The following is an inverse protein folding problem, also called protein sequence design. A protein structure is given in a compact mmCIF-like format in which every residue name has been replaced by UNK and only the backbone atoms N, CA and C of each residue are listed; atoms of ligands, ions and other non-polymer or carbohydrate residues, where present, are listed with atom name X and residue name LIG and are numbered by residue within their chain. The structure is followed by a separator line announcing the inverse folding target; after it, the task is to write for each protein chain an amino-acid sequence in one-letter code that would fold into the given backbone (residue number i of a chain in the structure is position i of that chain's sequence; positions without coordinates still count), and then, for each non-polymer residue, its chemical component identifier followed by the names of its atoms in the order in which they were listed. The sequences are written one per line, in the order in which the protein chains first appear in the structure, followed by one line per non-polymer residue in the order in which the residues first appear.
data_IF_890681808543
#
_entry.id   IF_890681808543
#
_cell.length_a   1.000
_cell.length_b   1.000
_cell.length_c   1.000
_cell.angle_alpha   90.00
_cell.angle_beta   90.00
_cell.angle_gamma   90.00
#
_symmetry.space_group_name_H-M   'P 1'
#
loop_
_entity.id
_entity.type
_entity.pdbx_description
1 polymer ?
#
# COMPACT_ATOMS: atom_id res chain seq x y z
N UNK A 1 35.55 -19.13 2.85
CA UNK A 1 35.82 -17.40 2.76
C UNK A 1 34.65 -17.43 2.98
N UNK A 2 34.69 -16.13 4.09
CA UNK A 2 33.20 -15.61 4.67
C UNK A 2 32.25 -15.20 3.36
N UNK A 3 31.43 -15.77 2.76
CA UNK A 3 31.07 -15.67 1.71
C UNK A 3 29.72 -14.48 2.29
N UNK A 4 29.68 -13.35 1.49
CA UNK A 4 29.40 -12.21 2.44
C UNK A 4 28.73 -11.40 0.74
N UNK A 5 27.69 -11.58 -0.15
CA UNK A 5 27.49 -10.72 -1.20
C UNK A 5 27.11 -10.05 -1.07
N UNK A 6 28.01 -8.68 -1.72
CA UNK A 6 27.71 -7.43 -1.83
C UNK A 6 26.50 -6.93 -2.70
N UNK A 7 25.70 -6.48 -1.73
CA UNK A 7 24.45 -5.39 -2.42
C UNK A 7 24.96 -4.47 -3.53
N UNK A 8 25.27 -3.40 -2.99
CA UNK A 8 25.96 -1.97 -4.10
C UNK A 8 27.11 -2.09 -4.70
N UNK A 9 27.89 -3.07 -4.62
CA UNK A 9 29.37 -3.20 -5.48
C UNK A 9 29.00 -2.71 -6.92
N UNK A 10 28.43 -3.54 -7.53
CA UNK A 10 27.17 -2.95 -8.98
C UNK A 10 26.24 -1.96 -9.60
N UNK A 11 25.69 -1.39 -8.14
CA UNK A 11 25.05 -0.45 -8.58
C UNK A 11 25.85 0.91 -8.79
N UNK A 12 24.54 1.55 -9.79
CA UNK A 12 24.95 3.24 -9.83
C UNK A 12 25.18 3.82 -8.61
N UNK A 13 24.76 3.51 -7.24
CA UNK A 13 25.00 4.16 -6.18
C UNK A 13 26.36 4.07 -5.43
N UNK A 14 27.41 5.14 -6.34
CA UNK A 14 29.43 4.72 -5.74
C UNK A 14 28.83 5.00 -4.26
N UNK A 15 28.35 5.92 -3.81
CA UNK A 15 28.43 6.37 -2.25
C UNK A 15 28.30 5.39 -1.48
N UNK A 16 26.83 4.43 -1.80
CA UNK A 16 26.77 3.58 -1.26
C UNK A 16 27.73 2.24 -1.55
N UNK A 17 28.16 2.18 -2.58
CA UNK A 17 29.25 0.65 -2.58
C UNK A 17 30.85 1.39 -2.28
N UNK A 18 31.20 2.63 -2.18
CA UNK A 18 32.46 3.02 -1.19
C UNK A 18 31.73 2.62 0.08
N UNK A 19 30.57 2.78 0.79
CA UNK A 19 30.59 2.57 2.63
C UNK A 19 30.64 1.09 2.59
N UNK A 20 29.86 0.22 1.75
CA UNK A 20 29.86 -1.33 1.89
C UNK A 20 31.22 -1.73 1.76
N UNK A 21 31.99 -1.17 0.69
CA UNK A 21 33.07 -1.44 0.64
C UNK A 21 33.78 -1.36 2.01
N UNK A 22 34.35 -0.35 2.74
CA UNK A 22 34.50 0.24 3.68
C UNK A 22 33.91 -0.90 5.13
N UNK A 23 32.79 -1.07 5.10
CA UNK A 23 31.98 -1.49 5.95
C UNK A 23 32.46 -3.37 6.08
N UNK A 24 32.60 -3.93 4.98
CA UNK A 24 32.87 -5.64 4.49
C UNK A 24 34.64 -5.51 5.05
N UNK A 25 35.65 -4.68 4.89
CA UNK A 25 36.39 -4.49 4.99
C UNK A 25 36.67 -4.31 6.26
N UNK A 26 36.24 -3.34 7.25
CA UNK A 26 36.67 -3.13 8.87
C UNK A 26 35.45 -4.14 9.69
N UNK A 27 34.78 -4.65 9.06
CA UNK A 27 33.62 -5.86 10.08
C UNK A 27 34.35 -7.76 9.94
N UNK A 28 34.31 -7.59 8.21
CA UNK A 28 34.98 -9.30 7.88
C UNK A 28 36.33 -9.77 7.67
N UNK A 29 37.06 -8.48 7.50
CA UNK A 29 38.67 -8.86 7.71
C UNK A 29 39.35 -8.14 8.02
N UNK A 30 38.19 -7.61 9.15
CA UNK A 30 39.42 -6.67 10.41
C UNK A 30 40.05 -5.32 9.84
N UNK A 31 40.27 -4.51 8.52
CA UNK A 31 40.74 -3.81 8.15
C UNK A 31 41.48 -4.29 7.17
N UNK A 32 41.79 -5.04 6.73
CA UNK A 32 42.92 -6.21 5.96
C UNK A 32 42.37 -5.30 4.80
N UNK A 33 43.17 -4.66 4.21
CA UNK A 33 42.79 -4.75 2.45
C UNK A 33 43.53 -5.86 1.56
N UNK A 34 44.93 -6.47 2.04
CA UNK A 34 45.18 -7.76 1.09
C UNK A 34 43.84 -9.25 1.16
N UNK A 35 43.30 -9.20 2.19
CA UNK A 35 42.06 -10.02 2.69
C UNK A 35 40.81 -9.77 1.75
N UNK A 36 40.63 -8.19 1.63
CA UNK A 36 39.47 -7.73 0.75
C UNK A 36 39.88 -8.15 -0.23
N UNK A 37 41.03 -7.44 -1.18
CA UNK A 37 41.13 -7.84 -2.11
C UNK A 37 41.21 -8.99 -3.29
N UNK A 38 41.59 -9.87 -2.05
CA UNK A 38 41.84 -11.48 -2.20
C UNK A 38 40.46 -12.20 -2.43
N UNK A 39 39.63 -11.81 -2.17
CA UNK A 39 38.29 -12.41 -1.64
C UNK A 39 37.56 -11.46 -2.74
N UNK A 40 37.45 -10.44 -3.21
CA UNK A 40 36.70 -9.56 -4.05
C UNK A 40 37.70 -8.91 -5.39
N UNK A 41 38.86 -9.47 -6.46
CA UNK A 41 39.67 -9.24 -7.18
C UNK A 41 38.82 -8.37 -8.15
N UNK A 42 37.25 -8.98 -8.33
CA UNK A 42 37.38 -8.12 -9.18
C UNK A 42 36.69 -6.59 -9.11
N UNK A 43 36.73 -6.05 -7.55
CA UNK A 43 36.25 -5.35 -7.43
C UNK A 43 37.67 -4.05 -6.99
N UNK A 44 38.61 -4.75 -7.06
CA UNK A 44 40.32 -4.09 -6.38
C UNK A 44 40.29 -2.86 -6.73
N UNK A 45 39.97 -2.83 -8.36
CA UNK A 45 40.29 -1.79 -9.16
C UNK A 45 39.14 -0.75 -9.02
N UNK A 46 37.62 -1.37 -9.30
CA UNK A 46 36.39 -0.41 -9.54
C UNK A 46 36.05 0.78 -7.88
N UNK A 47 36.77 0.18 -6.30
CA UNK A 47 36.46 1.11 -5.59
C UNK A 47 37.05 2.28 -5.35
N UNK A 48 38.11 2.43 -5.99
CA UNK A 48 38.97 3.71 -6.20
C UNK A 48 38.10 4.70 -6.90
N UNK A 49 36.97 4.06 -8.13
CA UNK A 49 36.32 4.64 -8.13
C UNK A 49 34.83 5.27 -7.70
N UNK A 50 35.03 4.80 -6.40
CA UNK A 50 33.98 4.87 -5.66
C UNK A 50 34.26 6.05 -4.83
N UNK A 51 35.66 6.26 -4.23
CA UNK A 51 36.21 7.14 -3.38
C UNK A 51 36.21 8.97 -3.98
N UNK A 52 36.24 9.13 -5.27
CA UNK A 52 35.86 10.40 -5.37
C UNK A 52 34.24 10.75 -5.50
N UNK A 53 33.51 10.21 -6.11
CA UNK A 53 32.30 10.48 -5.74
C UNK A 53 31.21 10.31 -4.86
N UNK A 54 32.25 9.57 -3.48
CA UNK A 54 31.72 9.86 -2.26
C UNK A 54 32.09 11.04 -1.42
N UNK A 55 33.54 11.40 -1.82
CA UNK A 55 34.24 12.76 -1.50
C UNK A 55 33.06 13.88 -1.79
N UNK A 56 32.74 13.94 -2.86
CA UNK A 56 32.37 15.25 -3.63
C UNK A 56 30.92 15.34 -3.34
N UNK A 57 29.91 14.07 -3.19
CA UNK A 57 28.69 14.24 -3.14
C UNK A 57 27.85 13.07 -2.13
N UNK A 58 29.21 12.69 -1.15
CA UNK A 58 28.33 12.45 0.18
C UNK A 58 27.64 13.55 0.92
N UNK A 59 27.04 13.24 2.14
CA UNK A 59 26.08 13.71 3.03
C UNK A 59 26.55 13.61 4.39
N UNK A 60 26.17 14.55 5.15
CA UNK A 60 26.62 14.56 6.87
C UNK A 60 26.45 13.18 7.21
N UNK A 61 25.07 12.58 6.63
CA UNK A 61 24.65 11.04 7.25
C UNK A 61 25.40 9.90 6.87
N UNK A 62 26.06 9.97 5.48
CA UNK A 62 27.05 9.05 5.01
C UNK A 62 28.09 8.96 5.53
N UNK A 63 29.07 10.47 5.85
CA UNK A 63 30.35 10.35 6.59
C UNK A 63 29.89 10.22 8.21
N UNK A 64 28.52 10.53 8.47
CA UNK A 64 28.54 9.71 9.72
C UNK A 64 28.63 8.14 10.00
N UNK A 65 28.22 7.94 8.95
CA UNK A 65 28.07 5.71 8.58
C UNK A 65 29.39 5.39 8.97
N UNK A 66 29.92 6.35 7.54
CA UNK A 66 31.53 6.05 7.91
C UNK A 66 32.23 6.07 9.44
N UNK A 67 32.28 7.34 9.38
CA UNK A 67 32.80 7.25 10.81
C UNK A 67 32.16 6.19 11.74
N UNK A 68 31.09 5.71 11.94
CA UNK A 68 31.27 4.54 13.03
C UNK A 68 31.50 2.94 12.04
N UNK A 69 32.03 3.08 10.95
CA UNK A 69 32.47 1.70 10.20
C UNK A 69 33.83 1.89 11.10
N UNK A 70 34.66 2.96 10.66
CA UNK A 70 36.03 3.52 11.20
C UNK A 70 36.31 2.96 12.60
N UNK A 71 35.61 3.70 13.45
CA UNK A 71 35.34 3.30 14.56
C UNK A 71 34.84 1.63 14.99
N UNK A 72 34.78 1.01 14.01
CA UNK A 72 34.16 -0.49 14.34
C UNK A 72 32.72 -0.33 15.24
N UNK A 73 31.82 0.50 14.84
CA UNK A 73 30.46 0.46 15.82
C UNK A 73 29.42 -0.39 15.48
N UNK A 74 29.49 -1.38 14.57
CA UNK A 74 29.04 -2.23 13.34
C UNK A 74 29.90 -3.32 14.17
N UNK A 75 28.67 -4.27 15.12
CA UNK A 75 29.02 -5.34 15.45
C UNK A 75 28.81 -6.49 14.66
N UNK A 76 28.24 -6.31 13.91
CA UNK A 76 27.45 -7.71 12.06
C UNK A 76 27.67 -6.26 10.84
N UNK A 77 27.74 -7.04 9.67
CA UNK A 77 27.33 -5.97 8.42
C UNK A 77 25.84 -6.59 8.31
N UNK A 78 24.73 -7.09 9.11
CA UNK A 78 23.47 -6.93 9.06
C UNK A 78 23.75 -5.32 9.56
N UNK A 79 23.72 -4.91 11.22
CA UNK A 79 23.69 -4.13 11.55
C UNK A 79 24.12 -2.73 11.13
N UNK A 80 25.22 -2.65 10.14
CA UNK A 80 25.35 -1.46 8.95
C UNK A 80 24.12 -2.02 8.03
N UNK A 81 23.87 -2.58 7.41
CA UNK A 81 22.78 -2.50 6.59
C UNK A 81 21.39 -2.12 7.16
N UNK A 82 21.00 -2.68 8.30
CA UNK A 82 19.97 -1.57 9.27
C UNK A 82 20.48 -0.44 9.23
N UNK A 83 21.47 -0.20 9.63
CA UNK A 83 21.78 1.86 9.68
C UNK A 83 21.56 2.23 8.50
N UNK A 84 21.78 1.74 7.13
CA UNK A 84 21.47 2.22 6.26
C UNK A 84 20.14 2.21 5.12
N UNK A 85 19.38 1.57 5.83
CA UNK A 85 17.93 1.50 5.72
C UNK A 85 17.16 2.74 5.42
N UNK A 86 17.04 3.65 6.25
CA UNK A 86 16.72 5.28 6.78
C UNK A 86 17.16 6.25 5.01
N UNK A 87 18.26 5.66 4.69
CA UNK A 87 19.16 6.26 3.74
C UNK A 87 18.67 6.37 2.28
N UNK A 88 18.10 4.68 2.08
CA UNK A 88 17.74 4.69 1.23
C UNK A 88 16.64 4.53 0.83
N UNK A 89 14.99 5.36 2.15
CA UNK A 89 14.04 5.84 1.44
C UNK A 89 14.26 7.07 0.57
N UNK A 90 13.26 7.04 0.17
CA UNK A 90 12.90 8.48 -0.90
C UNK A 90 13.21 9.63 0.09
N UNK A 91 13.82 10.46 -0.07
CA UNK A 91 13.85 11.77 0.77
C UNK A 91 12.52 12.85 0.04
N UNK A 92 11.47 12.97 0.92
CA UNK A 92 11.03 14.06 0.15
C UNK A 92 11.17 15.20 0.15
N UNK A 93 11.54 15.65 -1.44
CA UNK A 93 11.73 16.99 -1.90
C UNK A 93 10.47 17.83 -2.78
N UNK A 94 10.55 19.20 -2.74
CA UNK A 94 10.00 20.09 -3.90
C UNK A 94 8.51 19.81 -3.60
N UNK A 95 7.28 19.12 -4.15
CA UNK A 95 6.05 18.91 -3.79
C UNK A 95 5.68 18.10 -2.77
N UNK A 96 6.37 16.70 -2.84
CA UNK A 96 6.05 15.34 -1.63
C UNK A 96 6.70 16.38 -0.20
N UNK A 97 7.64 17.49 -0.15
CA UNK A 97 7.82 17.97 0.93
C UNK A 97 7.04 18.90 2.13
N UNK A 98 6.28 19.94 0.81
CA UNK A 98 5.34 20.91 0.80
C UNK A 98 3.71 20.56 1.48
N UNK A 99 3.47 19.04 0.82
CA UNK A 99 2.19 18.20 1.39
C UNK A 99 2.62 17.71 2.89
N UNK A 100 3.74 17.63 3.15
CA UNK A 100 4.20 16.75 4.42
C UNK A 100 4.14 18.05 5.11
N UNK A 101 4.66 19.27 5.07
CA UNK A 101 4.95 20.01 5.81
C UNK A 101 3.07 20.70 5.82
N UNK A 102 2.58 20.82 5.03
CA UNK A 102 1.21 21.34 5.10
C UNK A 102 0.50 19.87 5.82
N UNK A 103 0.14 18.84 5.67
CA UNK A 103 -0.20 17.98 6.82
C UNK A 103 0.29 17.90 8.52
N UNK A 104 1.70 17.86 8.50
CA UNK A 104 2.34 18.39 10.12
C UNK A 104 1.77 19.76 10.34
N UNK A 105 1.51 20.84 9.51
CA UNK A 105 0.77 21.69 10.22
C UNK A 105 -0.85 21.75 10.36
N UNK A 106 -1.24 20.67 9.35
CA UNK A 106 -2.83 20.63 9.42
C UNK A 106 -2.62 19.80 11.33
N UNK A 107 -1.88 18.70 11.82
CA UNK A 107 -2.14 18.10 13.16
C UNK A 107 -1.79 19.38 14.53
N UNK A 108 -1.31 20.29 13.94
CA UNK A 108 -1.27 21.17 14.84
C UNK A 108 -2.49 22.28 15.14
N UNK A 109 -2.55 22.60 14.02
CA UNK A 109 -4.15 23.23 13.48
C UNK A 109 -4.73 22.43 14.37
N UNK A 110 -5.06 21.28 13.83
CA UNK A 110 -6.46 20.09 14.84
C UNK A 110 -6.25 20.44 16.32
N UNK A 111 -5.23 20.06 16.47
CA UNK A 111 -4.70 20.44 18.21
C UNK A 111 -5.24 21.90 18.53
N UNK A 112 -4.97 23.16 17.91
CA UNK A 112 -5.44 24.27 18.31
C UNK A 112 -6.80 24.37 18.21
N UNK A 113 -7.30 23.61 17.13
CA UNK A 113 -9.14 23.58 16.85
C UNK A 113 -9.57 22.61 17.59
N UNK A 114 -9.31 21.45 18.55
CA UNK A 114 -10.24 20.27 19.48
C UNK A 114 -9.75 20.85 20.43
N UNK A 115 -9.06 21.39 21.01
CA UNK A 115 -8.73 21.66 22.17
C UNK A 115 -8.15 20.36 23.07
N UNK A 116 -9.61 20.56 23.98
CA UNK A 116 -10.05 19.13 24.93
C UNK A 116 -10.16 18.49 24.43
N UNK A 117 -10.85 18.34 23.00
CA UNK A 117 -11.39 16.73 22.35
C UNK A 117 -10.33 16.17 21.87
N UNK A 118 -9.02 16.81 21.47
CA UNK A 118 -8.37 16.31 21.01
C UNK A 118 -7.45 15.30 21.76
N UNK A 119 -6.91 14.13 21.09
CA UNK A 119 -6.24 12.79 21.36
C UNK A 119 -5.03 12.78 21.23
N UNK A 120 -4.97 12.90 22.31
CA UNK A 120 -2.69 12.91 22.35
C UNK A 120 -2.16 11.54 22.63
N UNK A 121 -1.07 11.17 21.89
CA UNK A 121 -0.52 10.09 22.06
C UNK A 121 -0.56 8.52 21.65
N UNK A 122 -1.70 8.47 21.06
CA UNK A 122 -2.43 7.70 20.95
C UNK A 122 -2.52 7.41 19.14
N UNK A 123 -1.63 7.50 17.98
CA UNK A 123 -1.85 7.40 16.60
C UNK A 123 -2.18 6.20 16.27
N UNK A 124 -1.63 4.43 16.94
CA UNK A 124 -2.09 3.28 16.18
C UNK A 124 -3.65 3.60 16.60
N UNK A 125 -4.57 3.90 17.73
CA UNK A 125 -5.97 4.56 17.65
C UNK A 125 -6.20 4.59 16.62
N UNK A 126 -6.30 5.76 15.88
CA UNK A 126 -6.67 6.17 14.70
C UNK A 126 -6.15 5.36 13.32
N UNK A 127 -5.22 4.23 13.44
CA UNK A 127 -4.88 3.44 12.59
C UNK A 127 -5.49 2.69 12.59
N UNK A 128 -5.94 1.71 13.56
CA UNK A 128 -6.68 0.51 13.60
C UNK A 128 -8.33 0.85 13.04
N UNK A 129 -8.41 2.33 14.18
CA UNK A 129 -10.27 2.83 13.02
C UNK A 129 -10.36 3.05 11.68
N UNK A 130 -9.29 2.93 10.57
CA UNK A 130 -9.19 2.61 9.82
C UNK A 130 -9.77 1.29 9.18
N UNK A 131 -8.96 0.95 9.47
CA UNK A 131 -9.45 -1.19 9.22
C UNK A 131 -10.75 -1.22 9.87
N UNK A 132 -11.17 -0.38 11.20
CA UNK A 132 -12.39 -1.21 11.68
C UNK A 132 -13.57 -0.08 10.88
N UNK A 133 -13.19 1.14 10.25
CA UNK A 133 -14.40 1.53 9.41
C UNK A 133 -14.48 0.62 8.32
N UNK A 134 -13.54 -0.18 7.35
CA UNK A 134 -13.92 -0.59 6.80
C UNK A 134 -14.60 -1.90 6.63
N UNK A 135 -14.44 -2.63 7.87
CA UNK A 135 -14.77 -3.94 8.65
C UNK A 135 -16.65 -3.59 8.71
N UNK A 136 -16.79 -2.25 9.49
CA UNK A 136 -18.47 -2.06 9.35
C UNK A 136 -18.95 -1.69 8.33
N UNK A 137 -18.09 -1.11 7.73
CA UNK A 137 -18.91 -0.68 5.89
C UNK A 137 -19.25 -1.79 5.59
N UNK A 138 -18.28 -2.87 5.20
CA UNK A 138 -18.41 -4.34 4.84
C UNK A 138 -19.40 -5.16 4.93
N UNK A 139 -19.86 -4.63 6.32
CA UNK A 139 -21.02 -5.55 7.29
C UNK A 139 -22.76 -4.96 6.87
N UNK A 140 -22.17 -3.73 6.47
CA UNK A 140 -23.48 -2.62 5.97
C UNK A 140 -23.81 -1.94 7.01
N UNK A 141 -22.77 -0.72 8.07
CA UNK A 141 -23.38 0.35 8.41
C UNK A 141 -24.24 0.13 9.73
N UNK A 142 -24.34 -0.90 10.52
CA UNK A 142 -25.30 -1.08 11.31
C UNK A 142 -25.08 -0.19 12.89
N UNK A 143 -25.89 0.33 13.38
CA UNK A 143 -25.61 0.57 14.34
C UNK A 143 -24.84 0.63 15.49
N UNK A 144 -25.89 -0.74 16.05
CA UNK A 144 -25.13 -1.92 17.04
C UNK A 144 -24.02 -2.38 16.68
N UNK A 145 -23.67 -2.48 15.18
CA UNK A 145 -22.55 -2.76 14.82
C UNK A 145 -21.29 -1.57 15.33
N UNK A 146 -21.43 -0.71 14.30
CA UNK A 146 -20.89 0.64 14.98
C UNK A 146 -20.27 0.79 16.24
N UNK A 147 -21.49 0.95 17.38
CA UNK A 147 -21.06 0.90 18.89
C UNK A 147 -20.53 -0.22 19.09
N UNK A 148 -20.54 -1.17 18.77
CA UNK A 148 -19.75 -2.62 19.36
C UNK A 148 -18.58 -2.67 19.18
N UNK A 149 -18.03 -2.12 17.61
CA UNK A 149 -16.94 -2.14 17.23
C UNK A 149 -15.81 -0.79 17.58
N UNK A 150 -16.40 -0.03 17.64
CA UNK A 150 -15.69 1.50 18.66
C UNK A 150 -15.52 1.25 20.41
N UNK A 151 -16.25 0.43 21.12
CA UNK A 151 -15.72 0.08 21.86
C UNK A 151 -15.01 -1.18 22.15
N UNK A 152 -15.03 -1.93 21.71
CA UNK A 152 -13.64 -3.04 21.06
C UNK A 152 -12.28 -2.15 20.89
N UNK A 153 -12.55 -1.22 20.04
CA UNK A 153 -11.62 -0.39 19.65
C UNK A 153 -11.18 0.55 20.70
N UNK A 154 -11.83 1.22 21.13
CA UNK A 154 -11.34 1.92 22.82
C UNK A 154 -10.59 0.70 23.58
N UNK A 155 -11.36 -0.57 23.73
CA UNK A 155 -10.91 -1.84 24.72
C UNK A 155 -9.45 -1.42 24.87
N UNK A 156 -9.21 -2.34 23.20
CA UNK A 156 -8.17 -3.05 22.60
C UNK A 156 -6.83 -2.00 22.66
N UNK A 157 -6.81 -0.48 22.85
CA UNK A 157 -6.06 0.35 23.03
C UNK A 157 -5.89 1.36 24.24
N UNK A 158 -6.43 0.49 25.64
CA UNK A 158 -6.53 0.59 26.45
C UNK A 158 -6.80 2.56 26.68
N UNK A 159 -8.00 2.55 25.92
CA UNK A 159 -8.02 4.15 25.41
C UNK A 159 -9.62 4.43 27.06
N UNK A 160 -9.95 3.81 27.90
CA UNK A 160 -10.88 4.06 28.57
C UNK A 160 -10.90 4.97 29.41
N UNK A 161 -9.96 6.20 29.62
CA UNK A 161 -9.60 7.21 30.03
C UNK A 161 -9.62 8.65 29.74
N UNK A 162 -10.66 7.81 27.95
CA UNK A 162 -10.81 9.29 27.32
C UNK A 162 -11.93 10.09 27.83
N UNK A 163 -12.23 11.39 27.68
CA UNK A 163 -13.36 12.21 28.15
C UNK A 163 -14.44 12.01 26.99
N UNK A 164 -15.53 12.30 26.85
CA UNK A 164 -17.15 11.83 26.55
C UNK A 164 -16.77 13.01 24.63
N UNK A 165 -16.02 14.31 24.99
CA UNK A 165 -15.10 14.64 23.48
C UNK A 165 -14.75 13.98 23.32
N UNK A 166 -13.17 13.71 23.42
CA UNK A 166 -12.40 12.73 22.82
C UNK A 166 -13.48 11.65 22.47
N UNK A 167 -14.00 10.78 23.04
CA UNK A 167 -14.69 9.71 22.61
C UNK A 167 -15.80 10.16 21.41
N UNK A 168 -16.14 11.58 21.23
CA UNK A 168 -17.26 11.84 20.19
C UNK A 168 -16.29 12.22 19.12
N UNK A 169 -15.01 12.67 19.19
CA UNK A 169 -13.95 12.78 18.58
C UNK A 169 -13.71 11.83 17.35
N UNK A 170 -13.33 10.59 18.11
CA UNK A 170 -13.53 9.25 17.91
C UNK A 170 -14.22 8.99 16.99
N UNK A 171 -15.51 8.68 17.57
CA UNK A 171 -16.41 8.51 16.30
C UNK A 171 -17.10 9.13 15.48
N UNK A 172 -17.03 10.30 15.73
CA UNK A 172 -16.96 11.11 14.05
C UNK A 172 -15.81 11.26 13.35
N UNK A 173 -14.08 10.70 13.75
CA UNK A 173 -13.67 10.49 12.76
C UNK A 173 -13.61 8.85 11.63
N UNK A 174 -14.19 7.89 12.88
CA UNK A 174 -14.53 6.55 12.36
C UNK A 174 -15.96 6.45 11.56
N UNK A 175 -16.86 7.28 11.75
CA UNK A 175 -17.79 7.61 11.06
C UNK A 175 -17.50 8.28 9.78
N UNK A 176 -16.81 9.57 9.33
CA UNK A 176 -15.99 9.87 8.42
C UNK A 176 -15.16 8.51 7.60
N UNK A 177 -14.98 7.85 8.28
CA UNK A 177 -13.66 6.72 7.28
C UNK A 177 -15.13 6.06 7.03
N UNK A 178 -16.18 5.06 7.63
CA UNK A 178 -16.55 4.41 6.86
C UNK A 178 -17.54 4.75 5.67
N UNK A 179 -17.95 6.42 6.30
CA UNK A 179 -18.76 7.14 4.70
C UNK A 179 -17.96 6.90 3.25
N UNK A 180 -16.35 7.21 3.78
CA UNK A 180 -15.20 6.53 2.39
C UNK A 180 -15.40 5.24 1.91
N UNK A 181 -15.75 4.28 2.59
CA UNK A 181 -15.32 3.15 2.54
C UNK A 181 -16.77 2.70 1.38
N UNK A 182 -17.92 3.35 1.92
CA UNK A 182 -19.12 3.05 2.01
C UNK A 182 -19.74 4.03 0.28
N UNK A 183 -18.37 4.95 -0.11
CA UNK A 183 -18.41 5.56 -1.66
C UNK A 183 -17.90 4.40 -2.52
N UNK A 184 -17.36 3.43 -2.63
CA UNK A 184 -17.58 2.30 -3.52
C UNK A 184 -18.91 1.32 -2.53
N UNK A 185 -19.81 1.08 -3.76
CA UNK A 185 -21.22 0.15 -3.42
C UNK A 185 -20.62 -1.22 -2.56
N UNK A 186 -20.99 -1.91 -1.84
CA UNK A 186 -20.46 -3.05 -1.07
C UNK A 186 -20.42 -4.24 -2.62
N UNK A 187 -21.04 -4.14 -3.57
CA UNK A 187 -20.25 -5.00 -4.49
C UNK A 187 -19.36 -4.75 -5.41
N UNK A 188 -19.00 -3.50 -5.68
CA UNK A 188 -17.68 -2.84 -6.08
C UNK A 188 -16.77 -3.56 -5.41
N UNK A 189 -16.57 -3.18 -3.86
CA UNK A 189 -15.87 -4.15 -3.11
C UNK A 189 -15.61 -5.16 -2.99
N UNK A 190 -16.64 -5.92 -3.02
CA UNK A 190 -16.44 -7.46 -3.35
C UNK A 190 -16.03 -8.26 -4.88
N UNK A 191 -16.22 -7.18 -5.78
CA UNK A 191 -15.63 -7.55 -7.25
C UNK A 191 -14.46 -7.10 -7.30
N UNK A 192 -13.80 -5.78 -6.58
CA UNK A 192 -12.20 -5.78 -6.21
C UNK A 192 -11.50 -6.75 -5.53
N UNK A 193 -11.92 -7.39 -4.48
CA UNK A 193 -11.77 -8.58 -3.67
C UNK A 193 -11.53 -10.04 -4.35
N UNK A 194 -12.01 -10.10 -5.18
CA UNK A 194 -11.91 -11.56 -6.69
C UNK A 194 -10.44 -11.31 -7.34
N UNK A 195 -9.93 -10.15 -7.21
CA UNK A 195 -8.62 -9.67 -7.97
C UNK A 195 -8.61 -10.20 -9.47
N UNK A 196 -9.96 -9.70 -9.69
CA UNK A 196 -10.15 -10.04 -11.22
C UNK A 196 -10.22 -8.80 -12.21
N UNK A 197 -9.12 -8.59 -12.69
CA UNK A 197 -9.26 -6.94 -13.74
C UNK A 197 -10.24 -7.35 -14.72
N UNK A 198 -10.44 -8.27 -15.32
CA UNK A 198 -11.73 -8.32 -16.40
C UNK A 198 -13.30 -8.51 -16.00
N UNK A 199 -13.33 -8.94 -14.45
CA UNK A 199 -14.44 -8.66 -13.97
C UNK A 199 -14.97 -7.20 -13.47
N UNK A 200 -13.57 -6.52 -13.03
CA UNK A 200 -14.07 -5.02 -12.51
C UNK A 200 -13.91 -4.20 -14.32
N UNK A 201 -13.72 -4.36 -14.74
CA UNK A 201 -13.60 -3.92 -15.83
C UNK A 201 -15.30 -4.10 -16.82
N UNK A 202 -15.69 -5.17 -16.61
CA UNK A 202 -16.62 -5.32 -17.51
C UNK A 202 -18.10 -4.74 -16.78
N UNK A 203 -18.02 -4.74 -15.13
CA UNK A 203 -18.40 -4.31 -14.26
C UNK A 203 -18.87 -2.71 -14.75
N UNK A 204 -17.78 -2.16 -14.54
CA UNK A 204 -17.53 -0.86 -14.78
C UNK A 204 -18.78 -0.44 -16.37
N UNK A 205 -17.95 -1.17 -17.30
CA UNK A 205 -18.92 -1.13 -18.67
C UNK A 205 -20.71 -0.85 -18.61
N UNK A 206 -20.73 -2.36 -17.94
CA UNK A 206 -22.30 -2.27 -17.47
C UNK A 206 -22.66 -0.72 -16.95
N UNK A 207 -22.23 -0.47 -15.28
CA UNK A 207 -22.85 0.72 -14.78
C UNK A 207 -22.75 1.73 -15.84
N UNK A 208 -21.91 2.41 -16.67
CA UNK A 208 -21.77 3.41 -17.44
C UNK A 208 -22.46 3.60 -18.48
N UNK A 209 -23.14 2.60 -18.98
CA UNK A 209 -23.66 2.42 -20.30
C UNK A 209 -25.36 1.86 -19.62
N UNK A 210 -25.50 1.48 -18.56
CA UNK A 210 -26.82 0.86 -17.81
C UNK A 210 -26.99 1.51 -16.51
N UNK A 211 -28.39 2.18 -16.56
CA UNK A 211 -28.70 2.67 -15.28
C UNK A 211 -29.58 1.21 -14.31
N UNK A 212 -29.35 1.67 -12.84
CA UNK A 212 -29.76 0.93 -12.19
C UNK A 212 -31.48 0.54 -12.14
N UNK A 213 -31.74 -0.80 -12.24
CA UNK A 213 -33.07 -0.93 -12.74
C UNK A 213 -33.43 -1.52 -14.17
N UNK A 214 -32.52 -0.94 -15.05
CA UNK A 214 -32.40 -0.93 -16.62
C UNK A 214 -31.90 -2.65 -17.02
N UNK A 215 -32.59 -2.89 -18.39
CA UNK A 215 -31.75 -4.44 -18.75
C UNK A 215 -31.46 -4.05 -19.78
N UNK A 216 -30.51 -5.32 -19.69
CA UNK A 216 -29.42 -5.67 -20.62
C UNK A 216 -29.37 -6.82 -21.54
N UNK A 217 -28.71 -7.28 -23.15
CA UNK A 217 -28.71 -7.76 -23.76
C UNK A 217 -26.99 -7.65 -23.81
N UNK A 218 -26.27 -8.19 -23.79
CA UNK A 218 -24.67 -8.58 -24.24
C UNK A 218 -24.69 -10.02 -24.89
N UNK A 219 -24.72 -10.23 -26.55
CA UNK A 219 -24.23 -10.86 -27.06
C UNK A 219 -22.48 -11.67 -26.17
N UNK A 220 -22.03 -12.43 -26.65
CA UNK A 220 -20.43 -12.59 -26.10
C UNK A 220 -19.42 -12.25 -26.51
N UNK A 221 -19.76 -12.15 -28.45
CA UNK A 221 -18.99 -11.58 -29.15
C UNK A 221 -18.94 -10.10 -29.00
N UNK A 222 -19.91 -9.29 -28.52
CA UNK A 222 -19.96 -7.90 -28.26
C UNK A 222 -19.68 -7.78 -26.90
N UNK A 223 -19.90 -8.56 -25.83
CA UNK A 223 -19.12 -8.71 -24.42
C UNK A 223 -17.78 -8.40 -24.34
N UNK A 224 -17.05 -9.77 -25.60
CA UNK A 224 -15.72 -9.45 -25.51
C UNK A 224 -14.94 -8.11 -25.98
N UNK A 225 -15.62 -8.03 -27.15
CA UNK A 225 -14.87 -6.81 -27.92
C UNK A 225 -15.26 -5.42 -26.71
N UNK A 226 -16.23 -5.47 -26.17
CA UNK A 226 -16.70 -4.04 -25.56
C UNK A 226 -15.40 -4.16 -23.85
N UNK A 227 -14.97 -5.04 -23.32
CA UNK A 227 -14.69 -5.55 -22.40
C UNK A 227 -13.40 -5.89 -22.57
N UNK A 228 -12.74 -6.12 -23.76
CA UNK A 228 -11.28 -6.28 -23.88
C UNK A 228 -10.90 -7.60 -23.45
N UNK A 229 -11.87 -8.79 -23.11
CA UNK A 229 -11.39 -9.76 -22.88
C UNK A 229 -12.16 -11.24 -23.49
N UNK A 230 -11.34 -12.20 -23.04
CA UNK A 230 -11.41 -13.48 -24.07
C UNK A 230 -13.41 -13.82 -24.37
N UNK A 231 -13.70 -14.07 -25.01
CA UNK A 231 -15.12 -15.03 -25.38
C UNK A 231 -15.28 -16.08 -24.46
N UNK A 232 -14.40 -16.55 -24.16
CA UNK A 232 -14.46 -17.79 -23.34
C UNK A 232 -14.66 -17.56 -21.47
N UNK A 233 -14.31 -15.95 -21.76
CA UNK A 233 -14.49 -15.27 -19.73
C UNK A 233 -15.36 -14.37 -19.30
N UNK A 234 -16.43 -14.26 -20.89
CA UNK A 234 -17.43 -13.62 -20.63
C UNK A 234 -18.53 -14.29 -19.81
N UNK A 235 -18.79 -15.97 -20.07
CA UNK A 235 -19.78 -16.34 -19.13
C UNK A 235 -19.41 -16.74 -17.81
N UNK A 236 -18.29 -16.95 -17.41
CA UNK A 236 -17.60 -16.82 -16.28
C UNK A 236 -17.95 -15.35 -15.22
N UNK A 237 -17.95 -14.71 -15.83
CA UNK A 237 -17.63 -12.87 -15.15
C UNK A 237 -19.00 -12.71 -15.16
N UNK A 238 -19.75 -13.02 -16.03
CA UNK A 238 -21.46 -12.48 -15.73
C UNK A 238 -22.02 -13.41 -14.79
N UNK A 239 -21.36 -14.82 -14.44
CA UNK A 239 -22.35 -15.59 -13.49
C UNK A 239 -21.73 -14.72 -12.32
N UNK A 240 -20.20 -14.54 -12.20
CA UNK A 240 -19.85 -14.01 -11.18
C UNK A 240 -20.34 -12.46 -10.45
N UNK A 241 -20.90 -12.03 -11.53
CA UNK A 241 -21.44 -10.82 -11.31
C UNK A 241 -23.02 -10.80 -10.96
N UNK A 242 -23.28 -11.67 -10.97
CA UNK A 242 -24.59 -11.89 -11.18
C UNK A 242 -24.74 -12.85 -9.12
N UNK A 243 -23.57 -13.64 -8.86
CA UNK A 243 -23.71 -13.84 -7.44
C UNK A 243 -22.95 -13.21 -6.38
N UNK A 244 -22.78 -11.71 -7.11
CA UNK A 244 -22.49 -10.87 -6.17
C UNK A 244 -23.31 -9.75 -6.26
N UNK A 245 -24.49 -9.80 -6.82
CA UNK A 245 -25.91 -9.14 -6.65
C UNK A 245 -25.64 -8.35 -7.61
N UNK A 246 -24.60 -7.96 -8.31
CA UNK A 246 -24.47 -6.96 -9.56
C UNK A 246 -25.49 -6.83 -10.23
N UNK A 247 -26.00 -7.91 -11.12
CA UNK A 247 -27.25 -8.41 -12.20
C UNK A 247 -27.85 -9.33 -11.79
N UNK A 248 -29.17 -9.01 -12.07
CA UNK A 248 -29.53 -10.22 -11.93
C UNK A 248 -29.80 -11.51 -13.44
N UNK A 249 -29.78 -12.08 -13.47
CA UNK A 249 -30.67 -12.78 -14.96
C UNK A 249 -31.53 -13.21 -14.82
N UNK A 250 -32.13 -11.94 -15.76
CA UNK A 250 -34.09 -12.02 -15.92
C UNK A 250 -34.32 -13.81 -16.83
N UNK A 251 -33.72 -13.47 -17.97
CA UNK A 251 -33.77 -14.54 -19.10
C UNK A 251 -32.29 -15.12 -19.91
N UNK A 252 -32.49 -16.67 -19.72
CA UNK A 252 -31.56 -17.39 -20.33
C UNK A 252 -31.67 -17.27 -21.81
N UNK A 253 -30.48 -17.04 -22.05
CA UNK A 253 -30.37 -17.09 -24.04
C UNK A 253 -30.57 -18.40 -24.34
N UNK A 254 -30.90 -19.03 -25.61
CA UNK A 254 -31.13 -20.28 -25.89
C UNK A 254 -30.42 -20.46 -26.56
N UNK A 255 -29.65 -21.28 -27.05
CA UNK A 255 -28.35 -21.91 -27.52
C UNK A 255 -28.98 -22.90 -28.75
N UNK A 256 -28.68 -22.29 -29.61
CA UNK A 256 -28.93 -23.19 -31.33
C UNK A 256 -28.21 -23.10 -32.28
N UNK A 257 -28.25 -23.93 -33.31
CA UNK A 257 -27.56 -23.31 -34.58
C UNK A 257 -28.51 -22.43 -35.58
N UNK A 258 -29.70 -22.34 -35.36
CA UNK A 258 -30.76 -20.94 -35.64
C UNK A 258 -31.37 -19.95 -34.87
N UNK A 259 -30.71 -20.02 -33.61
CA UNK A 259 -30.67 -18.99 -32.81
C UNK A 259 -29.97 -18.11 -31.77
N UNK A 260 -29.71 -17.63 -31.96
CA UNK A 260 -28.68 -16.43 -31.74
C UNK A 260 -29.38 -15.36 -30.19
N UNK A 261 -30.62 -15.96 -29.44
CA UNK A 261 -30.92 -15.18 -28.60
C UNK A 261 -29.92 -14.76 -27.38
N UNK A 262 -29.48 -13.71 -26.98
CA UNK A 262 -28.48 -13.29 -25.88
C UNK A 262 -29.66 -13.24 -24.27
N UNK A 263 -28.39 -13.98 -23.46
CA UNK A 263 -29.54 -13.85 -21.92
C UNK A 263 -29.54 -12.06 -21.90
N UNK A 264 -30.58 -11.86 -20.89
CA UNK A 264 -31.25 -10.75 -20.36
C UNK A 264 -30.91 -10.62 -19.26
N UNK A 265 -29.97 -9.54 -18.89
CA UNK A 265 -30.07 -9.07 -17.63
C UNK A 265 -30.11 -8.00 -17.02
N UNK A 266 -30.60 -7.73 -15.83
CA UNK A 266 -30.90 -6.27 -15.03
C UNK A 266 -29.95 -6.29 -13.90
N UNK A 267 -29.35 -4.75 -13.98
CA UNK A 267 -28.75 -3.78 -13.52
C UNK A 267 -29.14 -3.72 -11.79
N UNK A 268 -28.86 -4.07 -10.62
CA UNK A 268 -29.01 -4.26 -9.06
C UNK A 268 -28.27 -2.88 -8.31
N UNK A 269 -26.93 -2.73 -8.79
CA UNK A 269 -26.37 -1.51 -8.15
C UNK A 269 -25.94 -0.34 -8.72
#
# INVERSE_FOLDING_TARGET
MKDIEPRFFDTKNKILAHLEWEAIRMIIFNGSHMDMANSYPRYEQRQFHWIEPFNEKASEEHYAIKRKIQKRQYSSIEDFYSALKPLLKPKKKGKALKDAKHRTAQASYQREQLGDAFIEGKPELFKDARDVAKYIADKGNDEDIFSDQLSQLIFRHKALDLTDTQILTLWNFLDAQVDKHLILDRVEAAILDEDNKNLYFMWGKIKRNYPKGDTFAWPVKEAASKCKCSKTDVAPIMKKLEKLGAITLIQAGKAGRNSSRAALYRREV
#
